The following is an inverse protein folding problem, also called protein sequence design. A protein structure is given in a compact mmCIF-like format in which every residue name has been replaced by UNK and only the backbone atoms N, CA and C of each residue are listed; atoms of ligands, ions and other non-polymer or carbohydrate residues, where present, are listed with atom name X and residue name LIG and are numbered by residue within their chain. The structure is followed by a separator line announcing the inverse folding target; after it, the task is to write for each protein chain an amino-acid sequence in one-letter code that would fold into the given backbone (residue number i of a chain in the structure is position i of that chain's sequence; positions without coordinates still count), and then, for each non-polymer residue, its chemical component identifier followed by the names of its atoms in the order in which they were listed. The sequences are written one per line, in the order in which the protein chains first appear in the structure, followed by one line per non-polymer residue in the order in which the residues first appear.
data_IF_500178471669
#
_entry.id   IF_500178471669
#
_cell.length_a   1.000
_cell.length_b   1.000
_cell.length_c   1.000
_cell.angle_alpha   90.00
_cell.angle_beta   90.00
_cell.angle_gamma   90.00
#
_symmetry.space_group_name_H-M   'P 1'
#
loop_
_entity.id
_entity.type
_entity.pdbx_description
1 polymer ?
#
# COMPACT_ATOMS: atom_id res chain seq x y z
N UNK A 1 7.95 0.42 12.17
CA UNK A 1 6.65 0.68 10.92
C UNK A 1 7.43 1.76 9.96
N UNK A 2 7.36 1.49 9.09
CA UNK A 2 8.37 2.51 7.90
C UNK A 2 7.12 3.23 6.96
N UNK A 3 7.44 4.40 6.69
CA UNK A 3 6.88 4.96 5.39
C UNK A 3 7.22 4.71 4.47
N UNK A 4 6.87 4.50 3.32
CA UNK A 4 7.32 4.14 1.73
C UNK A 4 6.71 4.74 1.35
N UNK A 5 7.22 5.48 -0.13
CA UNK A 5 6.45 6.16 -1.33
C UNK A 5 5.85 5.49 -2.15
N UNK A 6 4.52 5.54 -2.53
CA UNK A 6 3.69 4.75 -2.77
C UNK A 6 4.91 4.43 -4.66
N UNK A 7 5.32 5.01 -5.05
CA UNK A 7 5.99 4.99 -6.68
C UNK A 7 7.26 3.72 -5.79
N UNK A 8 7.86 3.51 -4.61
CA UNK A 8 8.62 2.39 -4.45
C UNK A 8 7.85 1.08 -3.79
N UNK A 9 6.72 1.10 -3.24
CA UNK A 9 5.89 0.42 -3.11
C UNK A 9 5.43 -0.55 -3.88
N UNK A 10 4.98 0.20 -5.31
CA UNK A 10 4.25 -0.85 -6.46
C UNK A 10 5.42 -1.01 -7.77
N UNK A 11 6.74 -0.77 -7.40
CA UNK A 11 7.92 -1.51 -7.50
C UNK A 11 8.65 -2.86 -7.22
N UNK A 12 7.65 -2.97 -5.49
CA UNK A 12 8.17 -3.84 -4.56
C UNK A 12 7.27 -5.22 -5.38
N UNK A 13 8.37 -6.71 -5.32
CA UNK A 13 7.72 -7.72 -5.83
C UNK A 13 6.16 -8.17 -4.80
N UNK A 14 5.46 -7.71 -4.85
CA UNK A 14 4.31 -7.69 -4.67
C UNK A 14 2.98 -8.28 -4.92
N UNK A 15 2.14 -8.93 -4.80
CA UNK A 15 0.93 -9.55 -5.42
C UNK A 15 -0.33 -8.82 -4.45
N UNK A 16 -0.85 -7.49 -5.18
CA UNK A 16 -2.35 -7.13 -4.49
C UNK A 16 -3.21 -7.40 -5.88
N UNK A 17 -4.55 -7.56 -5.44
CA UNK A 17 -5.84 -7.16 -6.28
C UNK A 17 -6.58 -6.12 -5.95
N UNK A 18 -6.83 -5.37 -6.90
CA UNK A 18 -7.18 -4.20 -7.52
C UNK A 18 -8.86 -4.30 -7.34
N UNK A 19 -9.40 -3.67 -6.48
CA UNK A 19 -11.16 -3.36 -6.55
C UNK A 19 -11.50 -2.11 -6.66
N UNK A 20 -12.24 -1.97 -7.12
CA UNK A 20 -13.04 -0.34 -7.58
C UNK A 20 -14.26 -0.55 -7.00
N UNK A 21 -14.31 -0.71 -5.77
CA UNK A 21 -15.64 -0.91 -4.63
C UNK A 21 -15.55 0.27 -3.89
N UNK A 22 -16.35 0.38 -3.20
CA UNK A 22 -17.19 1.88 -2.33
C UNK A 22 -16.03 1.77 -1.25
N UNK A 23 -15.18 1.00 -0.80
CA UNK A 23 -14.27 1.11 0.17
C UNK A 23 -13.04 2.16 -0.73
N UNK A 24 -12.52 1.54 -1.89
CA UNK A 24 -11.57 1.99 -2.28
C UNK A 24 -11.87 3.94 -2.77
N UNK A 25 -13.41 3.94 -3.61
CA UNK A 25 -13.85 5.49 -3.92
C UNK A 25 -13.94 6.21 -2.87
N UNK A 26 -14.10 5.62 -1.97
CA UNK A 26 -14.30 6.45 -0.50
C UNK A 26 -12.33 6.90 0.10
N UNK A 27 -11.72 6.04 0.17
CA UNK A 27 -10.19 5.96 0.64
C UNK A 27 -9.67 7.10 -0.39
N UNK A 28 -10.21 6.86 -1.90
CA UNK A 28 -9.50 7.94 -3.16
C UNK A 28 -9.89 9.53 -2.93
N UNK A 29 -11.19 9.31 -2.61
CA UNK A 29 -11.70 10.72 -2.17
C UNK A 29 -11.34 11.46 -0.66
N UNK A 30 -10.82 10.74 0.06
CA UNK A 30 -9.94 11.58 1.29
C UNK A 30 -8.87 12.11 0.76
N UNK A 31 -7.98 11.04 0.14
CA UNK A 31 -6.98 11.69 -0.38
C UNK A 31 -6.82 12.58 -1.06
N UNK A 32 -7.57 12.71 -2.13
CA UNK A 32 -8.13 13.79 -3.17
C UNK A 32 -8.39 15.32 -2.41
N UNK A 33 -8.80 15.10 -1.13
CA UNK A 33 -9.15 16.01 -0.28
C UNK A 33 -7.80 16.67 0.64
N UNK A 34 -7.14 15.93 0.16
CA UNK A 34 -5.60 15.89 1.09
C UNK A 34 -5.19 15.32 2.49
N UNK A 35 -6.07 14.11 2.65
CA UNK A 35 -5.85 13.67 4.03
C UNK A 35 -4.88 12.71 3.68
N UNK A 36 -4.25 11.83 4.64
CA UNK A 36 -3.44 10.92 4.81
C UNK A 36 -3.42 9.85 5.30
N UNK A 37 -3.43 8.87 4.53
CA UNK A 37 -2.70 7.47 4.70
C UNK A 37 -2.30 7.11 6.03
N UNK A 38 -3.06 7.22 8.08
CA UNK A 38 -2.81 6.79 8.80
C UNK A 38 -2.82 5.33 9.52
N UNK A 39 -3.62 4.47 8.62
CA UNK A 39 -3.40 3.11 9.30
C UNK A 39 -2.03 2.42 8.27
N UNK A 40 -1.06 1.67 9.07
CA UNK A 40 0.22 1.33 8.47
C UNK A 40 -0.86 0.03 7.20
N UNK A 41 -0.28 -0.28 6.12
CA UNK A 41 -0.28 -1.63 5.07
C UNK A 41 0.40 -2.26 5.76
N UNK A 42 -0.38 -4.03 5.69
CA UNK A 42 0.35 -4.82 6.15
C UNK A 42 0.94 -6.09 5.13
N UNK A 43 2.19 -6.19 5.43
CA UNK A 43 2.90 -6.67 4.32
C UNK A 43 3.62 -8.47 4.92
N UNK A 44 3.49 -9.20 4.36
CA UNK A 44 4.53 -10.36 5.10
C UNK A 44 5.57 -10.89 3.77
N UNK A 45 6.52 -10.48 4.99
CA UNK A 45 7.88 -11.00 4.08
C UNK A 45 8.49 -12.50 3.52
N UNK A 46 7.93 -13.05 2.60
CA UNK A 46 8.05 -14.35 1.75
C UNK A 46 9.41 -14.96 2.77
N UNK A 47 9.82 -16.12 3.27
CA UNK A 47 10.70 -16.93 3.39
C UNK A 47 12.27 -16.88 3.17
N UNK A 48 12.12 -16.74 1.27
CA UNK A 48 13.07 -16.46 0.62
C UNK A 48 13.38 -15.06 0.37
N UNK A 49 13.16 -14.33 1.10
CA UNK A 49 13.48 -12.99 1.51
C UNK A 49 12.97 -11.96 0.45
N UNK A 50 12.25 -12.08 -0.98
CA UNK A 50 12.72 -11.67 -2.47
C UNK A 50 11.24 -11.11 -2.37
N UNK A 51 9.89 -11.54 -1.68
CA UNK A 51 8.54 -11.33 -2.21
C UNK A 51 7.94 -10.92 -1.48
N UNK A 52 6.68 -9.87 -1.38
CA UNK A 52 6.31 -9.66 0.18
C UNK A 52 4.54 -10.33 -0.77
N UNK A 53 3.86 -10.20 0.60
CA UNK A 53 2.57 -10.99 0.37
C UNK A 53 1.44 -9.81 0.74
N UNK A 54 1.00 -9.07 0.55
CA UNK A 54 0.07 -7.94 0.75
C UNK A 54 -1.19 -8.66 2.15
N UNK A 55 -0.86 -8.28 3.18
CA UNK A 55 -2.15 -8.94 4.22
C UNK A 55 -3.16 -8.23 4.43
N UNK A 56 -2.86 -6.74 4.30
CA UNK A 56 -4.29 -5.64 4.18
C UNK A 56 -4.01 -4.45 3.88
N UNK A 57 -4.17 -3.39 3.65
CA UNK A 57 -4.22 -2.44 2.56
C UNK A 57 -4.34 -1.95 1.44
N UNK A 58 -4.92 -3.39 0.74
CA UNK A 58 -4.50 -3.32 -0.60
C UNK A 58 -5.72 -2.16 -1.67
N UNK A 59 -7.08 -1.69 -0.53
CA UNK A 59 -7.52 -0.42 -1.11
C UNK A 59 -6.72 0.84 -0.47
N UNK A 60 -5.95 0.79 -0.02
CA UNK A 60 -4.96 1.88 0.51
C UNK A 60 -4.08 2.23 -0.07
N UNK A 61 -2.83 1.41 -0.99
CA UNK A 61 -2.18 1.03 -1.69
C UNK A 61 -2.95 1.65 -3.15
N UNK A 62 -4.30 1.10 -3.43
CA UNK A 62 -4.68 1.20 -5.00
C UNK A 62 -5.20 2.53 -5.00
N UNK A 63 -5.65 3.20 -4.01
CA UNK A 63 -6.08 4.68 -4.47
C UNK A 63 -5.00 5.81 -3.91
N UNK A 64 -3.94 5.42 -3.49
CA UNK A 64 -2.55 6.01 -3.53
C UNK A 64 -1.35 5.98 -4.99
N UNK A 65 -1.58 5.15 -5.15
CA UNK A 65 -1.47 4.64 -6.72
C UNK A 65 -1.86 5.20 -7.58
N UNK A 66 -3.24 5.44 -7.42
CA UNK A 66 -4.66 5.99 -8.63
C UNK A 66 -4.34 7.44 -8.52
N UNK A 67 -3.73 7.51 -7.36
CA UNK A 67 -4.03 9.74 -7.18
C UNK A 67 -2.45 10.18 -7.68
N UNK A 68 -1.52 8.60 -7.61
CA UNK A 68 0.07 9.24 -8.11
C UNK A 68 -0.32 9.01 -9.46
N UNK A 69 -0.63 8.28 -10.28
CA UNK A 69 -0.82 8.18 -11.35
C UNK A 69 -1.39 9.65 -12.17
N UNK A 70 -2.65 10.17 -11.28
CA UNK A 70 -3.78 11.09 -11.92
C UNK A 70 -3.40 12.62 -11.25
N UNK A 71 -1.83 12.70 -10.67
CA UNK A 71 -2.15 14.03 -10.45
C UNK A 71 -0.47 13.82 -9.92
N UNK A 72 0.94 12.89 -10.10
CA UNK A 72 2.05 12.44 -9.52
C UNK A 72 2.51 13.22 -8.46
N UNK A 73 1.58 13.05 -7.58
CA UNK A 73 1.42 13.18 -5.91
C UNK A 73 1.82 11.72 -5.36
N UNK A 74 3.58 11.71 -5.01
CA UNK A 74 3.75 10.36 -4.21
C UNK A 74 3.74 10.57 -2.82
N UNK A 75 2.74 9.82 -2.53
CA UNK A 75 2.42 10.05 -1.18
C UNK A 75 3.01 9.17 -0.53
N UNK A 76 3.95 9.08 1.10
CA UNK A 76 3.75 7.80 2.05
C UNK A 76 2.96 7.47 2.26
N UNK A 77 3.01 6.15 2.60
CA UNK A 77 2.37 5.01 3.18
C UNK A 77 3.06 4.29 3.99
N UNK A 78 2.63 4.34 5.48
CA UNK A 78 2.97 3.49 6.63
C UNK A 78 2.93 1.88 6.51
N UNK A 79 3.88 1.60 6.19
CA UNK A 79 3.99 -0.12 5.97
C UNK A 79 4.69 -0.83 7.15
N UNK A 80 3.81 -1.72 7.79
CA UNK A 80 4.04 -2.92 8.82
C UNK A 80 4.82 -4.21 8.16
N UNK A 81 5.63 -4.33 8.04
CA UNK A 81 6.39 -6.28 7.34
C UNK A 81 6.25 -6.94 8.50
N UNK A 82 5.71 -8.10 8.77
CA UNK A 82 5.80 -8.72 8.89
C UNK A 82 6.92 -9.81 8.63
N UNK A 83 7.77 -10.12 9.40
CA UNK A 83 8.27 -11.68 9.23
C UNK A 83 8.17 -13.26 10.12
N UNK A 84 7.90 -14.00 9.45
CA UNK A 84 8.31 -14.94 10.16
C UNK A 84 9.37 -15.84 10.20
N UNK A 85 9.79 -15.99 12.02
CA UNK A 85 11.03 -16.17 12.23
C UNK A 85 10.33 -17.96 12.86
N UNK A 86 9.89 -18.28 11.76
CA UNK A 86 10.39 -20.17 11.79
C UNK A 86 11.82 -20.53 12.15
N UNK A 87 12.25 -21.25 13.06
CA UNK A 87 13.54 -21.19 13.30
C UNK A 87 13.46 -22.93 12.65
#
# INVERSE_FOLDING_TARGET
MELIPVSELVKMDLQWLRGDDARFKSVLKSLKSGDSIKEAIQLIRCACGKTYILQDGGHRISAAFKLFQDTGQDLPIPVSIFQSNIP
#
